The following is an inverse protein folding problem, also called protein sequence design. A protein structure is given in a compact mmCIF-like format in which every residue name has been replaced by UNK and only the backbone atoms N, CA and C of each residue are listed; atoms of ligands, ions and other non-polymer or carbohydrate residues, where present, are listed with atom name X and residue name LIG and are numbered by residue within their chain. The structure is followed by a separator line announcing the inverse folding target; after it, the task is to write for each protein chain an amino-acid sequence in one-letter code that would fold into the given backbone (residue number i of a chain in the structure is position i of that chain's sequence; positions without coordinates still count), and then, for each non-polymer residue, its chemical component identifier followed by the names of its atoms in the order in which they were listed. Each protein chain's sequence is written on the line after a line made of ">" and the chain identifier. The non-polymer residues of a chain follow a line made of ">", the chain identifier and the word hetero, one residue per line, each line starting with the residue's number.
data_IF_893515527707
#
_entry.id   IF_893515527707
#
_cell.length_a   1.000
_cell.length_b   1.000
_cell.length_c   1.000
_cell.angle_alpha   90.00
_cell.angle_beta   90.00
_cell.angle_gamma   90.00
#
_symmetry.space_group_name_H-M   'P 1'
#
loop_
_entity.id
_entity.type
_entity.pdbx_description
1 polymer ?
#
# COMPACT_ATOMS: atom_id res chain seq x y z
N UNK A 1 -7.40 23.08 15.42
CA UNK A 1 -7.35 21.90 15.77
C UNK A 1 -6.38 20.85 14.25
N UNK A 2 -5.62 19.70 14.92
CA UNK A 2 -5.75 18.87 14.00
C UNK A 2 -6.22 18.33 13.57
N UNK A 3 -6.86 17.77 12.24
CA UNK A 3 -7.79 16.72 11.79
C UNK A 3 -6.84 15.90 11.54
N UNK A 4 -6.86 14.58 11.69
CA UNK A 4 -6.50 13.17 11.20
C UNK A 4 -7.03 12.55 10.91
N UNK A 5 -7.33 12.10 9.94
CA UNK A 5 -8.63 10.88 9.16
C UNK A 5 -7.51 10.09 8.67
N UNK A 6 -7.84 8.91 8.37
CA UNK A 6 -7.99 7.34 7.42
C UNK A 6 -9.14 7.51 6.49
N UNK A 7 -8.97 7.51 5.18
CA UNK A 7 -10.21 7.25 4.65
C UNK A 7 -9.71 6.78 3.44
N UNK A 8 -10.86 6.80 2.69
CA UNK A 8 -11.01 6.01 0.93
C UNK A 8 -10.02 7.06 0.46
N UNK A 9 -9.22 6.73 -0.59
CA UNK A 9 -8.78 7.76 -1.64
C UNK A 9 -9.52 8.38 -2.57
N UNK A 10 -9.58 9.35 -2.93
CA UNK A 10 -10.36 9.42 -3.99
C UNK A 10 -9.46 10.19 -5.45
N UNK A 11 -9.58 10.58 -6.25
CA UNK A 11 -9.37 10.99 -7.49
C UNK A 11 -8.50 12.53 -6.77
N UNK A 12 -8.68 13.16 -6.15
CA UNK A 12 -7.91 14.28 -5.74
C UNK A 12 -6.21 13.94 -5.06
N UNK A 13 -6.26 12.37 -5.18
CA UNK A 13 -5.00 11.90 -3.60
C UNK A 13 -4.47 11.47 -4.72
N UNK A 14 -4.63 11.58 -5.74
CA UNK A 14 -3.86 10.78 -6.96
C UNK A 14 -2.51 10.87 -7.04
N UNK A 15 -2.43 12.47 -6.76
CA UNK A 15 -0.88 12.86 -7.14
C UNK A 15 -0.25 13.33 -5.92
N UNK A 16 -0.81 13.26 -4.49
CA UNK A 16 0.05 13.20 -3.31
C UNK A 16 0.50 11.51 -3.49
N UNK A 17 -0.05 10.69 -3.98
CA UNK A 17 0.21 9.38 -3.72
C UNK A 17 1.39 8.62 -4.62
N UNK A 18 0.85 9.61 -5.78
CA UNK A 18 2.06 9.20 -6.77
C UNK A 18 3.51 10.49 -6.03
N UNK A 19 3.37 11.00 -5.74
CA UNK A 19 4.66 11.84 -5.20
C UNK A 19 5.45 10.81 -4.10
N UNK A 20 4.64 10.20 -2.64
CA UNK A 20 5.19 8.94 -2.36
C UNK A 20 5.82 8.19 -2.31
N UNK A 21 5.06 8.01 -4.16
CA UNK A 21 5.72 6.73 -4.57
C UNK A 21 7.07 6.87 -5.30
N UNK A 22 7.72 8.11 -5.76
CA UNK A 22 8.92 8.35 -6.00
C UNK A 22 9.55 9.03 -6.01
N UNK A 23 9.41 8.73 -3.95
CA UNK A 23 10.32 9.18 -2.88
C UNK A 23 11.19 7.79 -2.72
N UNK A 24 12.19 7.91 -2.38
CA UNK A 24 13.38 6.91 -1.83
C UNK A 24 12.51 6.79 -0.38
N UNK A 25 12.75 4.72 -0.02
CA UNK A 25 12.91 3.93 -0.80
C UNK A 25 11.93 3.59 -1.66
N UNK A 26 10.82 3.98 -1.97
CA UNK A 26 9.85 3.18 -2.46
C UNK A 26 9.62 3.14 -3.82
N UNK A 27 10.87 3.93 -4.63
CA UNK A 27 10.97 3.92 -6.16
C UNK A 27 11.27 2.56 -6.52
N UNK A 28 10.34 1.69 -7.11
CA UNK A 28 10.66 0.36 -7.80
C UNK A 28 12.66 0.36 -8.41
N UNK A 29 12.58 0.80 -9.36
CA UNK A 29 13.61 1.25 -10.05
C UNK A 29 13.96 2.74 -10.72
N UNK A 30 14.87 3.76 -11.18
CA UNK A 30 15.42 4.46 -11.60
C UNK A 30 14.88 4.27 -13.01
N UNK A 31 15.36 3.11 -13.93
CA UNK A 31 14.59 3.21 -14.89
C UNK A 31 12.88 2.92 -15.11
N UNK A 32 11.96 2.51 -14.25
CA UNK A 32 11.20 1.56 -14.14
C UNK A 32 10.35 2.68 -13.24
N UNK A 33 9.78 4.13 -13.53
CA UNK A 33 9.24 5.07 -12.53
C UNK A 33 7.50 4.27 -12.33
N UNK A 34 7.23 4.81 -11.45
CA UNK A 34 5.41 4.42 -11.60
C UNK A 34 4.76 5.36 -12.49
N UNK A 35 3.97 4.96 -13.48
CA UNK A 35 3.33 5.61 -14.09
C UNK A 35 1.89 6.28 -13.73
N UNK A 36 1.45 7.41 -13.63
CA UNK A 36 -0.31 8.21 -13.11
C UNK A 36 -0.77 7.50 -13.31
N UNK A 37 -1.23 6.46 -14.64
CA UNK A 37 -2.20 5.71 -15.07
C UNK A 37 -2.27 4.40 -14.01
N UNK A 38 -1.08 3.82 -13.67
CA UNK A 38 -0.96 2.67 -12.86
C UNK A 38 -1.87 2.92 -11.40
N UNK A 39 -1.58 4.24 -10.81
CA UNK A 39 -2.10 4.99 -9.66
C UNK A 39 -3.39 5.19 -9.46
N UNK A 40 -3.87 6.05 -10.69
CA UNK A 40 -5.17 6.09 -10.16
C UNK A 40 -6.09 4.66 -11.04
N UNK A 41 -5.56 3.48 -11.11
CA UNK A 41 -6.24 2.32 -11.13
C UNK A 41 -6.18 1.77 -9.89
N UNK A 42 -5.20 2.72 -8.48
CA UNK A 42 -5.24 2.03 -7.29
C UNK A 42 -6.87 3.03 -6.37
N UNK A 43 -6.80 3.50 -7.16
CA UNK A 43 -8.30 4.69 -6.47
C UNK A 43 -9.76 4.37 -7.67
N UNK A 44 -9.40 3.88 -8.44
CA UNK A 44 -10.51 3.78 -9.41
C UNK A 44 -11.42 2.28 -9.97
N UNK A 45 -9.79 1.49 -9.75
CA UNK A 45 -10.35 0.23 -9.77
C UNK A 45 -11.44 -0.30 -8.68
N UNK A 46 -12.68 -0.94 -8.73
CA UNK A 46 -13.24 -1.77 -7.95
C UNK A 46 -12.37 -2.82 -7.21
N UNK A 47 -11.31 -3.48 -7.98
CA UNK A 47 -10.65 -4.44 -7.16
C UNK A 47 -9.91 -3.96 -6.16
N UNK A 48 -9.52 -2.57 -5.94
CA UNK A 48 -8.47 -1.91 -5.22
C UNK A 48 -9.39 -1.50 -4.25
N UNK A 49 -8.69 -1.35 -2.72
CA UNK A 49 -8.93 -1.13 -1.54
C UNK A 49 -7.69 0.30 -0.97
N UNK A 50 -7.69 1.62 -1.43
CA UNK A 50 -7.21 2.53 -1.09
C UNK A 50 -7.76 3.14 0.31
N UNK A 51 -6.38 3.30 1.09
CA UNK A 51 -7.02 3.85 1.86
C UNK A 51 -5.57 5.59 2.43
N UNK A 52 -6.18 6.46 2.77
CA UNK A 52 -4.84 7.56 2.65
C UNK A 52 -4.68 8.24 4.31
N UNK A 53 -3.93 8.77 5.01
CA UNK A 53 -3.69 8.69 6.09
C UNK A 53 -3.29 10.55 5.92
N UNK A 54 -4.55 11.00 5.82
CA UNK A 54 -4.73 12.63 6.06
C UNK A 54 -4.25 13.16 7.24
N UNK A 55 -3.39 14.28 7.69
CA UNK A 55 -3.63 15.22 8.83
C UNK A 55 -3.13 16.50 8.31
N UNK A 56 -3.63 17.55 8.70
CA UNK A 56 -3.82 18.50 8.32
C UNK A 56 -3.78 18.98 6.99
N UNK A 57 -4.57 18.65 6.42
CA UNK A 57 -4.80 18.95 4.98
C UNK A 57 -3.58 18.52 4.11
N UNK A 58 -2.67 17.00 4.70
CA UNK A 58 -1.55 16.94 3.70
C UNK A 58 -1.85 15.06 4.08
N UNK A 59 -1.57 14.16 2.66
CA UNK A 59 -1.45 12.91 3.06
C UNK A 59 0.10 12.90 2.91
N UNK A 60 0.26 11.81 4.28
CA UNK A 60 1.35 11.67 4.88
C UNK A 60 1.50 10.24 4.32
N UNK A 61 0.81 9.21 4.01
CA UNK A 61 1.19 7.88 3.60
C UNK A 61 -0.31 7.35 3.13
N UNK A 62 -0.20 6.01 2.87
CA UNK A 62 -1.04 5.43 1.88
C UNK A 62 -1.04 4.34 1.91
N UNK A 63 -1.88 3.12 2.18
CA UNK A 63 -1.94 1.89 1.81
C UNK A 63 -2.96 1.29 0.60
N UNK A 64 -2.63 0.33 -0.12
CA UNK A 64 -3.53 -0.23 -1.14
C UNK A 64 -3.08 -1.58 -1.42
N UNK A 65 -4.43 -2.18 -1.68
CA UNK A 65 -4.43 -3.54 -2.13
C UNK A 65 -5.01 -3.96 -3.11
N UNK A 66 -5.41 -5.26 -3.94
CA UNK A 66 -6.27 -5.68 -4.71
C UNK A 66 -6.97 -6.76 -4.38
N UNK A 67 -8.14 -6.79 -4.31
CA UNK A 67 -8.94 -8.09 -4.38
C UNK A 67 -8.44 -9.12 -5.71
N UNK A 68 -8.07 -10.09 -4.93
CA UNK A 68 -8.05 -11.47 -6.11
C UNK A 68 -8.86 -12.73 -6.22
N UNK A 69 -8.86 -13.21 -7.62
CA UNK A 69 -9.76 -14.68 -7.70
C UNK A 69 -10.47 -14.88 -6.24
N UNK A 70 -9.13 -15.47 -5.77
CA UNK A 70 -9.27 -16.42 -4.63
C UNK A 70 -10.04 -15.66 -3.47
N UNK A 71 -10.56 -14.31 -3.44
CA UNK A 71 -11.52 -13.90 -2.20
C UNK A 71 -10.43 -13.28 -1.51
N UNK A 72 -9.12 -13.23 -1.25
CA UNK A 72 -7.74 -13.18 -0.89
C UNK A 72 -7.96 -11.47 -1.20
N UNK A 73 -6.64 -10.39 -0.44
CA UNK A 73 -6.27 -9.32 -0.80
C UNK A 73 -4.79 -9.05 -1.01
N UNK A 74 -4.33 -8.71 -1.98
CA UNK A 74 -2.87 -8.64 -1.76
C UNK A 74 -2.13 -7.17 -1.59
N UNK A 75 -2.19 -6.49 -0.40
CA UNK A 75 -1.30 -5.45 -0.22
C UNK A 75 -0.25 -4.96 -1.35
N UNK A 76 -0.23 -4.37 -2.08
CA UNK A 76 0.88 -3.74 -3.28
C UNK A 76 1.51 -2.64 -2.52
N UNK A 77 1.06 -1.75 -1.62
CA UNK A 77 1.73 -0.75 -1.33
C UNK A 77 1.15 -0.68 0.04
N UNK A 78 2.26 -0.35 1.01
CA UNK A 78 2.15 0.76 2.54
C UNK A 78 3.10 1.85 2.28
N UNK A 79 2.77 2.48 2.48
CA UNK A 79 3.82 3.72 2.33
C UNK A 79 3.76 5.31 2.69
N UNK A 80 4.61 5.62 3.67
CA UNK A 80 4.78 6.52 4.88
C UNK A 80 5.69 7.76 3.82
N UNK A 81 5.56 8.93 3.66
CA UNK A 81 6.66 9.96 3.80
C UNK A 81 7.85 9.77 5.09
N UNK A 82 9.20 10.06 3.97
CA UNK A 82 9.80 9.52 4.72
C UNK A 82 10.23 10.62 6.22
N UNK A 83 10.08 11.64 6.14
CA UNK A 83 9.47 13.12 7.25
C UNK A 83 8.59 12.25 8.61
N UNK A 84 7.61 11.57 7.84
CA UNK A 84 6.76 10.86 8.97
C UNK A 84 7.22 9.17 9.03
N UNK A 85 8.41 8.53 8.90
CA UNK A 85 8.24 7.06 9.21
C UNK A 85 8.94 7.01 10.81
N UNK A 86 8.13 7.12 11.43
CA UNK A 86 8.12 6.64 12.77
C UNK A 86 7.33 5.23 13.25
N UNK A 87 6.66 4.85 12.00
CA UNK A 87 5.97 3.21 12.40
C UNK A 87 4.61 3.42 12.73
N UNK A 88 4.11 4.49 13.09
CA UNK A 88 3.02 4.36 14.01
C UNK A 88 1.86 4.84 12.87
N UNK A 89 2.09 5.52 11.50
CA UNK A 89 1.19 6.00 10.47
C UNK A 89 0.93 4.58 10.23
N UNK A 90 1.79 3.71 9.50
CA UNK A 90 1.92 2.75 8.93
C UNK A 90 0.98 1.43 9.78
N UNK A 91 1.10 1.63 10.50
CA UNK A 91 0.56 0.98 11.89
C UNK A 91 -0.99 1.31 11.76
N UNK A 92 -1.29 2.31 11.53
CA UNK A 92 -2.96 2.86 11.75
C UNK A 92 -3.34 2.55 10.30
N UNK A 93 -2.42 2.92 9.27
CA UNK A 93 -2.72 2.20 8.13
C UNK A 93 -3.48 0.88 7.88
N UNK A 94 -2.59 0.14 8.12
CA UNK A 94 -2.68 -1.39 8.42
C UNK A 94 -4.09 -1.68 8.96
N UNK A 95 -4.26 -1.13 10.21
CA UNK A 95 -5.39 -1.46 11.19
C UNK A 95 -6.60 -1.33 10.39
N UNK A 96 -6.55 -0.08 10.40
CA UNK A 96 -7.59 0.55 9.38
C UNK A 96 -8.01 -0.56 7.82
N UNK A 97 -7.30 -0.80 7.44
CA UNK A 97 -7.41 -1.90 6.11
C UNK A 97 -7.71 -2.86 6.05
N UNK A 98 -7.36 -3.48 7.60
CA UNK A 98 -7.88 -4.61 7.99
C UNK A 98 -9.39 -4.46 8.38
N UNK A 99 -9.66 -4.16 8.85
CA UNK A 99 -11.24 -3.30 9.55
C UNK A 99 -12.05 -3.74 8.19
N UNK A 100 -11.49 -2.63 7.33
CA UNK A 100 -12.26 -2.54 5.83
C UNK A 100 -12.37 -3.81 4.93
N UNK A 101 -11.44 -4.68 5.37
CA UNK A 101 -11.31 -6.01 4.56
C UNK A 101 -12.27 -6.96 5.42
N UNK A 102 -12.07 -7.11 6.70
CA UNK A 102 -13.42 -7.86 7.19
C UNK A 102 -14.55 -7.36 7.28
N UNK A 103 -14.93 -6.15 6.21
CA UNK A 103 -16.50 -5.84 6.31
C UNK A 103 -16.87 -6.14 5.07
N UNK A 104 -15.47 -6.39 4.03
CA UNK A 104 -15.73 -6.48 2.49
C UNK A 104 -15.73 -8.62 2.40
N UNK A 105 -16.02 -9.24 3.24
CA UNK A 105 -15.58 -10.72 3.30
C UNK A 105 -14.63 -11.30 2.35
N UNK A 106 -13.23 -10.49 2.61
CA UNK A 106 -11.68 -10.81 2.36
C UNK A 106 -11.67 -11.96 3.37
N UNK A 107 -11.32 -13.05 2.51
CA UNK A 107 -10.84 -14.65 3.62
C UNK A 107 -9.64 -14.15 4.00
N UNK A 108 -8.30 -13.77 3.56
CA UNK A 108 -7.19 -13.27 3.74
C UNK A 108 -6.34 -12.36 3.71
N UNK A 109 -5.42 -12.04 3.87
CA UNK A 109 -4.18 -10.41 3.53
C UNK A 109 -3.52 -11.24 3.05
N UNK A 110 -2.78 -11.26 2.02
CA UNK A 110 -1.69 -11.05 1.62
C UNK A 110 -0.59 -10.20 1.36
N UNK A 111 0.75 -10.35 1.65
CA UNK A 111 1.56 -9.26 1.34
C UNK A 111 3.33 -9.43 1.21
N UNK A 112 4.01 -9.10 0.32
CA UNK A 112 5.36 -9.33 0.53
C UNK A 112 6.35 -8.88 1.14
N UNK A 113 7.34 -9.34 2.26
CA UNK A 113 8.11 -8.98 2.96
C UNK A 113 8.94 -8.97 2.44
N UNK A 114 9.99 -7.51 2.37
CA UNK A 114 11.39 -7.39 1.93
C UNK A 114 11.70 -7.33 3.41
N UNK A 115 13.28 -7.39 3.42
CA UNK A 115 14.29 -7.23 4.99
C UNK A 115 13.61 -6.32 5.94
N UNK A 116 13.19 -5.12 5.19
CA UNK A 116 12.85 -3.95 6.08
C UNK A 116 11.69 -3.86 6.75
N UNK A 117 10.41 -4.65 6.33
CA UNK A 117 9.46 -4.62 6.40
C UNK A 117 8.72 -5.89 7.17
N UNK A 118 9.49 -7.11 7.00
CA UNK A 118 9.41 -8.73 7.58
C UNK A 118 9.04 -8.01 9.15
N UNK A 119 9.90 -7.79 10.25
CA UNK A 119 9.58 -7.89 11.25
C UNK A 119 8.22 -6.74 11.55
N UNK A 120 7.66 -6.10 10.99
CA UNK A 120 6.47 -5.25 10.85
C UNK A 120 5.05 -6.55 11.04
N UNK A 121 5.53 -7.24 9.99
CA UNK A 121 4.16 -8.05 9.52
C UNK A 121 4.29 -9.33 10.47
N UNK A 122 5.50 -9.84 11.12
CA UNK A 122 5.40 -11.08 12.33
C UNK A 122 4.58 -10.23 13.26
N UNK A 123 5.01 -8.62 13.50
CA UNK A 123 4.14 -7.97 14.58
C UNK A 123 2.60 -7.74 14.58
N UNK A 124 2.38 -7.55 13.17
CA UNK A 124 0.73 -7.72 12.96
C UNK A 124 0.15 -9.05 12.65
N UNK A 125 1.16 -10.40 13.61
CA UNK A 125 0.50 -11.62 13.15
C UNK A 125 0.07 -12.27 11.74
N UNK A 126 1.01 -11.85 10.64
CA UNK A 126 1.23 -12.20 9.64
C UNK A 126 1.91 -13.88 9.49
N UNK A 127 1.41 -14.62 8.87
CA UNK A 127 2.18 -16.11 8.77
C UNK A 127 3.84 -15.98 7.45
N UNK A 128 4.52 -15.70 8.04
CA UNK A 128 5.76 -16.16 6.81
C UNK A 128 5.77 -17.98 6.43
N UNK A 129 5.71 -18.11 4.97
CA UNK A 129 5.87 -19.29 4.36
C UNK A 129 7.46 -19.28 4.12
N UNK A 130 8.13 -20.72 4.61
CA UNK A 130 9.40 -21.00 3.99
C UNK A 130 9.50 -20.94 2.62
N UNK A 131 9.05 -20.63 2.02
CA UNK A 131 9.73 -21.03 0.78
C UNK A 131 10.53 -19.50 0.13
N UNK A 132 11.68 -19.45 -0.07
CA UNK A 132 12.14 -18.36 -1.15
C UNK A 132 11.86 -18.08 -2.47
N UNK A 133 11.29 -16.55 -2.67
CA UNK A 133 10.84 -16.42 -4.12
C UNK A 133 11.63 -15.27 -4.66
N UNK A 134 12.15 -15.58 -5.58
CA UNK A 134 12.50 -14.51 -6.81
C UNK A 134 11.72 -14.31 -7.52
N UNK A 135 12.08 -13.18 -7.91
CA UNK A 135 10.71 -12.47 -8.74
C UNK A 135 11.75 -12.41 -10.19
N UNK A 136 10.64 -12.89 -11.24
CA UNK A 136 10.98 -13.16 -12.28
C UNK A 136 10.60 -12.47 -13.64
N UNK A 137 10.72 -11.16 -14.26
CA UNK A 137 9.71 -11.11 -15.15
C UNK A 137 10.56 -10.97 -16.88
N UNK A 138 10.27 -10.58 -17.47
CA UNK A 138 10.39 -10.99 -19.19
C UNK A 138 9.44 -9.50 -19.51
N UNK A 139 9.99 -8.34 -20.03
CA UNK A 139 9.37 -7.01 -20.78
C UNK A 139 9.04 -8.11 -22.39
N UNK A 140 8.19 -7.62 -22.72
CA UNK A 140 7.14 -7.79 -23.93
C UNK A 140 7.38 -6.64 -24.94
N UNK A 141 7.95 -5.49 -24.40
CA UNK A 141 7.74 -4.24 -25.37
C UNK A 141 9.36 -3.99 -25.77
N UNK A 142 9.34 -4.09 -26.91
CA UNK A 142 10.72 -4.00 -27.84
C UNK A 142 11.33 -2.24 -27.27
#
# INVERSE_FOLDING_TARGET
>A
MNSTSIRKATTEDIDAIHRILDMEPFKYDDNLPYERSWIEQLVLNERCLTLVYENENQIKGFISGEKLISGAIMIWFCAVKAEFQNKIIGIKLYYEFEKECKSMDINAILAYGYKTSADMLDRLNFYSSDATYREFYKPLND
#
